data_IF_744679809509
#
_entry.id   IF_744679809509
#
_cell.length_a   1.000
_cell.length_b   1.000
_cell.length_c   1.000
_cell.angle_alpha   90.00
_cell.angle_beta   90.00
_cell.angle_gamma   90.00
#
_symmetry.space_group_name_H-M   'P 1'
#
loop_
_entity.id
_entity.type
_entity.pdbx_description
1 polymer ?
#
# COMPACT_ATOMS: atom_id res chain seq x y z
N UNK A 1 16.97 -1.06 6.21
CA UNK A 1 17.21 -0.21 5.04
C UNK A 1 18.82 0.51 5.47
N UNK A 2 19.14 0.56 4.30
CA UNK A 2 20.55 1.13 4.56
C UNK A 2 20.36 1.99 2.69
N UNK A 3 21.66 2.72 3.05
CA UNK A 3 22.09 3.58 1.83
C UNK A 3 22.60 2.60 0.93
N UNK A 4 22.03 3.02 -0.41
CA UNK A 4 21.95 2.39 -1.90
C UNK A 4 20.93 1.22 -1.77
N UNK A 5 20.23 1.12 -1.12
CA UNK A 5 18.81 0.36 -0.82
C UNK A 5 17.88 1.16 -2.15
N UNK A 6 16.66 0.19 -2.63
CA UNK A 6 16.29 0.70 -3.48
C UNK A 6 14.36 0.34 -3.32
N UNK A 7 13.57 0.92 -2.93
CA UNK A 7 12.43 0.84 -2.08
C UNK A 7 11.37 1.12 -3.65
N UNK A 8 11.00 0.34 -3.74
CA UNK A 8 9.96 -0.28 -4.87
C UNK A 8 8.60 0.21 -4.14
N UNK A 9 7.49 1.40 -4.72
CA UNK A 9 6.39 1.21 -3.57
C UNK A 9 5.29 1.27 -4.58
N UNK A 10 4.27 0.31 -4.30
CA UNK A 10 3.26 -0.18 -5.55
C UNK A 10 1.84 -0.46 -4.78
N UNK A 11 1.05 -0.15 -5.72
CA UNK A 11 -0.35 0.36 -5.56
C UNK A 11 -1.33 1.14 -6.11
N UNK A 12 -2.62 1.30 -5.78
CA UNK A 12 -3.58 1.84 -6.40
C UNK A 12 -3.11 3.42 -6.75
N UNK A 13 -4.25 4.45 -6.25
CA UNK A 13 -4.41 5.93 -6.00
C UNK A 13 -3.92 6.36 -4.83
N UNK A 14 -3.83 5.83 -4.04
CA UNK A 14 -3.47 6.38 -2.84
C UNK A 14 -1.94 5.35 -2.63
N UNK A 15 -1.41 5.16 -3.70
CA UNK A 15 0.20 4.84 -3.83
C UNK A 15 0.46 5.74 -5.31
N UNK A 16 -0.12 6.00 -6.18
CA UNK A 16 -0.01 6.61 -7.28
C UNK A 16 0.14 8.27 -6.53
N UNK A 17 -1.01 8.87 -6.31
CA UNK A 17 -1.02 10.12 -5.43
C UNK A 17 0.13 11.20 -7.17
N UNK A 18 -0.02 11.39 -8.04
CA UNK A 18 -0.12 11.78 -9.21
C UNK A 18 1.43 11.84 -9.44
N UNK A 19 2.06 10.19 -9.28
CA UNK A 19 3.83 10.61 -9.76
C UNK A 19 3.57 10.81 -10.99
N UNK A 20 5.27 10.88 -11.63
CA UNK A 20 5.89 11.39 -12.84
C UNK A 20 5.49 9.43 -12.95
N UNK A 21 4.87 9.16 -14.81
CA UNK A 21 5.43 7.94 -15.81
C UNK A 21 6.21 8.23 -16.59
N UNK A 22 7.03 6.84 -17.12
CA UNK A 22 6.28 5.63 -16.60
C UNK A 22 6.64 5.29 -15.35
N UNK A 23 7.75 5.89 -14.82
CA UNK A 23 8.05 5.49 -13.03
C UNK A 23 8.45 6.77 -12.24
N UNK A 24 7.48 7.04 -11.42
CA UNK A 24 8.05 7.82 -10.34
C UNK A 24 9.40 7.84 -9.26
N UNK A 25 10.09 9.00 -9.52
CA UNK A 25 11.39 8.44 -8.89
C UNK A 25 11.61 9.91 -7.98
N UNK A 26 12.36 9.39 -6.67
CA UNK A 26 12.75 10.59 -6.09
C UNK A 26 13.49 11.89 -6.79
N UNK A 27 13.45 12.73 -6.17
CA UNK A 27 12.90 13.56 -5.44
C UNK A 27 11.96 13.96 -6.00
N UNK A 28 11.38 14.36 -7.25
CA UNK A 28 9.95 15.17 -7.93
C UNK A 28 9.38 14.54 -8.53
N UNK A 29 9.69 13.19 -8.68
CA UNK A 29 8.36 12.67 -9.29
C UNK A 29 7.34 11.58 -8.51
N UNK A 30 7.86 11.60 -7.34
CA UNK A 30 7.02 10.45 -6.05
C UNK A 30 5.38 10.86 -6.07
N UNK A 31 5.07 11.98 -6.87
CA UNK A 31 3.36 12.44 -6.56
C UNK A 31 3.16 13.10 -4.99
N UNK A 32 1.99 13.59 -4.94
CA UNK A 32 1.78 14.33 -3.69
C UNK A 32 1.25 13.69 -2.72
N UNK A 33 1.15 12.40 -2.12
CA UNK A 33 1.07 11.49 -0.83
C UNK A 33 2.24 11.12 0.00
N UNK A 34 1.77 9.75 0.38
CA UNK A 34 2.45 9.29 1.67
C UNK A 34 3.94 8.22 1.12
N UNK A 35 3.97 8.04 -0.17
CA UNK A 35 5.28 8.02 -1.11
C UNK A 35 6.19 9.23 -1.02
N UNK A 36 5.83 10.53 -1.36
CA UNK A 36 6.69 11.35 -1.33
C UNK A 36 7.03 11.67 0.19
N UNK A 37 6.15 11.63 1.20
CA UNK A 37 6.41 12.39 2.56
C UNK A 37 7.29 10.75 3.28
N UNK A 38 7.27 9.67 2.51
CA UNK A 38 8.21 8.38 3.47
C UNK A 38 9.33 9.42 2.56
N UNK A 39 9.94 9.53 1.54
CA UNK A 39 11.18 9.76 0.84
C UNK A 39 11.43 11.24 1.89
N UNK A 40 10.66 11.97 1.78
CA UNK A 40 11.05 13.28 2.90
C UNK A 40 11.61 12.72 3.93
N UNK A 41 11.04 11.84 5.02
CA UNK A 41 11.54 11.37 6.06
C UNK A 41 12.34 10.67 6.02
N UNK A 42 12.96 9.25 5.04
CA UNK A 42 14.02 9.02 4.83
C UNK A 42 15.20 9.77 4.55
N UNK A 43 14.86 10.61 3.44
CA UNK A 43 16.01 11.72 3.20
C UNK A 43 16.70 12.83 4.47
N UNK A 44 15.61 13.25 5.18
CA UNK A 44 15.76 13.83 6.36
C UNK A 44 16.39 13.25 7.76
N UNK A 45 16.97 12.03 7.63
CA UNK A 45 17.81 11.17 8.03
C UNK A 45 18.76 10.46 7.74
N UNK A 46 20.41 11.05 8.17
CA UNK A 46 21.66 10.87 7.84
C UNK A 46 22.19 9.71 7.58
N UNK A 47 21.27 8.54 8.09
CA UNK A 47 21.52 7.41 8.40
C UNK A 47 20.77 6.45 6.96
N UNK A 48 19.81 6.89 6.69
CA UNK A 48 18.96 6.45 5.99
C UNK A 48 18.91 7.34 4.07
N UNK A 49 19.45 8.61 4.23
CA UNK A 49 20.18 9.07 2.94
C UNK A 49 20.44 8.36 2.14
N UNK A 50 19.82 8.93 0.90
CA UNK A 50 20.70 7.87 -0.15
C UNK A 50 20.14 6.39 -0.82
N UNK A 51 18.46 6.17 0.14
CA UNK A 51 17.75 5.18 -0.75
C UNK A 51 16.91 5.99 -1.59
N UNK A 52 17.44 4.70 -2.98
CA UNK A 52 16.41 5.43 -4.13
C UNK A 52 15.18 4.76 -4.03
N UNK A 53 13.99 6.00 -3.70
CA UNK A 53 12.65 5.45 -3.54
C UNK A 53 11.79 5.52 -4.97
N UNK A 54 11.17 5.12 -5.21
CA UNK A 54 10.09 4.70 -6.69
C UNK A 54 9.21 4.56 -6.27
N UNK A 55 8.14 5.49 -7.17
CA UNK A 55 6.67 5.25 -7.05
C UNK A 55 6.14 4.75 -8.80
N UNK A 56 5.17 3.12 -8.30
CA UNK A 56 4.77 2.24 -9.30
C UNK A 56 3.40 2.45 -9.14
N UNK A 57 2.88 3.61 -8.11
CA UNK A 57 1.27 3.23 -7.90
C UNK A 57 0.73 3.55 -9.51
N UNK A 58 -0.51 2.87 -9.38
CA UNK A 58 -1.52 3.25 -10.43
C UNK A 58 -2.85 3.72 -10.22
N UNK A 59 -3.71 4.68 -10.08
CA UNK A 59 -5.22 4.95 -10.10
C UNK A 59 -5.95 3.91 -10.38
N UNK A 60 -6.78 3.70 -9.43
CA UNK A 60 -7.62 2.55 -10.41
C UNK A 60 -7.54 0.67 -9.91
N UNK A 61 -6.10 0.80 -10.18
CA UNK A 61 -5.70 -0.47 -10.29
C UNK A 61 -6.08 -1.89 -8.78
N UNK A 62 -6.45 -2.51 -9.22
CA UNK A 62 -6.78 -4.05 -8.68
C UNK A 62 -5.83 -4.82 -8.39
N UNK A 63 -5.86 -5.43 -7.73
CA UNK A 63 -4.55 -6.91 -7.54
C UNK A 63 -4.20 -7.32 -8.46
N UNK A 64 -5.35 -7.59 -9.59
CA UNK A 64 -5.41 -8.12 -10.81
C UNK A 64 -4.53 -7.25 -11.71
N UNK A 65 -4.30 -5.99 -11.41
CA UNK A 65 -3.86 -5.36 -12.52
C UNK A 65 -2.65 -4.85 -12.27
N UNK A 66 -2.17 -4.65 -10.83
CA UNK A 66 -0.55 -4.62 -10.69
C UNK A 66 -0.05 -6.49 -10.85
N UNK A 67 -0.99 -7.14 -10.30
CA UNK A 67 -0.08 -8.26 -10.72
C UNK A 67 0.07 -8.68 -12.42
N UNK A 68 -0.64 -8.17 -13.16
CA UNK A 68 -0.37 -8.31 -14.77
C UNK A 68 0.95 -7.39 -14.94
N UNK A 69 1.12 -6.49 -14.20
CA UNK A 69 2.26 -5.41 -14.18
C UNK A 69 3.65 -5.60 -13.52
N UNK A 70 3.64 -6.81 -12.61
CA UNK A 70 4.19 -7.22 -11.40
C UNK A 70 6.14 -7.01 -12.22
N UNK A 71 5.94 -7.64 -13.46
CA UNK A 71 7.32 -7.47 -13.67
C UNK A 71 8.34 -6.14 -13.80
N UNK A 72 6.96 -4.96 -14.11
CA UNK A 72 7.48 -3.93 -13.58
C UNK A 72 8.61 -3.89 -12.48
N UNK A 73 7.84 -3.84 -12.09
CA UNK A 73 7.96 -3.85 -10.10
C UNK A 73 9.65 -4.63 -9.99
N UNK A 74 9.47 -6.05 -10.47
CA UNK A 74 11.00 -6.35 -10.79
C UNK A 74 11.84 -6.26 -11.51
N UNK A 75 11.96 -5.65 -12.71
CA UNK A 75 12.77 -5.24 -13.48
C UNK A 75 13.47 -4.32 -12.89
N UNK A 76 12.93 -3.01 -11.94
CA UNK A 76 13.59 -2.08 -11.51
C UNK A 76 14.49 -2.53 -10.37
N UNK A 77 14.83 -4.08 -10.02
CA UNK A 77 16.00 -4.28 -9.17
C UNK A 77 15.69 -4.02 -7.63
N UNK A 78 14.69 -4.14 -7.03
CA UNK A 78 14.32 -3.42 -6.08
C UNK A 78 14.85 -4.21 -4.41
N UNK A 79 15.71 -3.79 -4.16
CA UNK A 79 16.00 -4.24 -2.39
C UNK A 79 14.85 -4.11 -1.58
N UNK A 80 14.28 -3.49 -1.57
CA UNK A 80 12.72 -3.38 -0.50
C UNK A 80 11.46 -3.12 -1.70
N UNK A 81 10.32 -3.85 -1.44
CA UNK A 81 8.94 -3.69 -2.00
C UNK A 81 7.83 -3.54 -1.02
N UNK A 82 6.94 -2.34 -0.97
CA UNK A 82 5.81 -1.78 -0.12
C UNK A 82 4.10 -2.28 -1.61
N UNK A 83 3.63 -2.95 -1.13
CA UNK A 83 2.56 -3.58 -1.86
C UNK A 83 0.86 -3.02 -1.06
N UNK A 84 0.57 -1.61 -1.50
CA UNK A 84 -0.96 -1.58 -0.81
C UNK A 84 -1.93 -1.52 -1.98
N UNK A 85 -2.64 -2.67 -1.66
CA UNK A 85 -3.66 -2.93 -2.75
C UNK A 85 -4.80 -3.69 -2.05
N UNK A 86 -6.56 -3.27 -2.54
CA UNK A 86 -7.00 -4.13 -2.41
C UNK A 86 -8.45 -3.35 -1.69
N UNK A 87 -8.54 -2.30 -2.28
CA UNK A 87 -9.45 -1.36 -1.81
C UNK A 87 -10.26 -0.76 -3.23
N UNK A 88 -9.75 -0.94 -4.15
CA UNK A 88 -10.52 -1.13 -5.62
C UNK A 88 -11.36 -2.08 -6.06
N UNK A 89 -10.62 -3.69 -5.90
CA UNK A 89 -10.88 -5.03 -5.39
C UNK A 89 -12.22 -5.15 -4.62
N UNK A 90 -12.42 -4.65 -3.87
CA UNK A 90 -13.55 -4.18 -2.84
C UNK A 90 -15.16 -3.06 -3.51
N UNK A 91 -14.09 -1.85 -3.64
CA UNK A 91 -14.95 -0.89 -4.52
C UNK A 91 -15.56 -0.96 -5.66
N UNK A 92 -15.14 -1.67 -6.70
CA UNK A 92 -15.51 -1.96 -8.06
C UNK A 92 -17.06 -2.58 -7.48
N UNK A 93 -17.14 -3.32 -6.35
CA UNK A 93 -18.58 -4.60 -5.70
C UNK A 93 -19.54 -3.45 -5.83
N UNK A 94 -19.10 -2.12 -5.11
CA UNK A 94 -20.23 -1.24 -4.69
C UNK A 94 -20.17 -0.26 -6.04
N UNK A 95 -19.59 0.40 -7.00
CA UNK A 95 -19.88 1.24 -7.30
C UNK A 95 -20.14 0.92 -8.75
N UNK A 96 -19.90 -0.11 -9.44
CA UNK A 96 -19.89 -0.78 -10.85
C UNK A 96 -20.88 -2.20 -10.18
N UNK A 97 -21.95 -2.28 -9.38
CA UNK A 97 -22.78 -3.36 -9.35
C UNK A 97 -23.34 -3.86 -10.98
N UNK A 98 -23.03 -3.60 -12.38
CA UNK A 98 -23.40 -3.92 -13.34
C UNK A 98 -22.54 -4.49 -14.21
N UNK A 99 -21.47 -4.30 -14.00
CA UNK A 99 -19.82 -4.85 -14.21
C UNK A 99 -19.16 -5.81 -13.24
N UNK A 100 -20.01 -6.67 -12.71
CA UNK A 100 -19.08 -7.64 -11.60
C UNK A 100 -17.97 -7.88 -12.21
N UNK A 101 -17.44 -7.94 -13.09
CA UNK A 101 -15.76 -8.76 -14.06
C UNK A 101 -14.90 -7.44 -13.64
N UNK A 102 -15.04 -5.94 -13.14
CA UNK A 102 -14.52 -5.64 -12.98
C UNK A 102 -13.67 -5.43 -11.65
N UNK A 103 -14.76 -6.25 -10.60
CA UNK A 103 -13.97 -6.79 -9.39
C UNK A 103 -13.09 -8.09 -9.02
N UNK A 104 -12.67 -8.09 -8.49
CA UNK A 104 -11.17 -8.93 -7.81
C UNK A 104 -12.51 -9.66 -6.51
N UNK A 105 -12.66 -10.73 -6.90
CA UNK A 105 -13.05 -11.62 -5.61
C UNK A 105 -12.41 -12.15 -5.03
N UNK A 106 -12.80 -12.68 -3.40
CA UNK A 106 -11.85 -13.02 -2.36
C UNK A 106 -10.78 -13.65 -2.53
N UNK A 107 -10.76 -15.10 -3.49
CA UNK A 107 -10.05 -16.00 -3.94
C UNK A 107 -9.46 -15.68 -4.81
N UNK A 108 -9.53 -14.79 -5.72
CA UNK A 108 -8.44 -14.30 -6.84
C UNK A 108 -7.85 -12.68 -5.97
N UNK A 109 -8.11 -12.18 -5.53
CA UNK A 109 -7.62 -11.71 -4.37
C UNK A 109 -6.02 -12.30 -3.97
N UNK A 110 -6.13 -13.23 -3.14
CA UNK A 110 -5.45 -14.41 -2.19
C UNK A 110 -4.49 -14.93 -3.18
N UNK A 111 -5.04 -15.63 -4.51
CA UNK A 111 -4.24 -16.00 -5.42
C UNK A 111 -3.13 -15.58 -6.02
N UNK A 112 -3.78 -13.98 -6.66
CA UNK A 112 -2.76 -12.87 -7.22
C UNK A 112 -1.92 -12.18 -5.91
N UNK A 113 -2.16 -12.19 -4.53
CA UNK A 113 -1.29 -11.35 -3.74
C UNK A 113 -0.50 -12.86 -3.43
N UNK A 114 -0.38 -14.13 -3.11
CA UNK A 114 0.10 -15.07 -3.44
C UNK A 114 1.72 -15.31 -4.05
N UNK A 115 0.90 -15.15 -5.41
CA UNK A 115 1.70 -14.91 -6.21
C UNK A 115 2.93 -14.18 -6.55
N UNK A 116 2.40 -12.81 -6.12
CA UNK A 116 3.05 -11.75 -6.24
C UNK A 116 4.16 -11.83 -5.05
N UNK A 117 4.06 -12.89 -3.82
CA UNK A 117 4.64 -12.59 -2.58
C UNK A 117 5.85 -13.91 -2.99
N UNK A 118 5.56 -14.61 -3.71
CA UNK A 118 6.38 -15.52 -3.61
C UNK A 118 7.40 -15.28 -4.91
N UNK A 119 6.97 -15.01 -5.34
CA UNK A 119 7.81 -14.44 -6.81
C UNK A 119 8.89 -13.01 -6.37
N UNK A 120 8.69 -12.11 -4.84
CA UNK A 120 9.64 -11.62 -5.05
C UNK A 120 10.54 -11.63 -3.56
N UNK A 121 9.51 -12.15 -2.36
CA UNK A 121 9.98 -12.26 -1.11
C UNK A 121 11.63 -12.77 -1.36
N UNK A 122 12.36 -13.98 -1.68
CA UNK A 122 13.10 -14.45 -1.49
C UNK A 122 14.61 -13.47 -2.56
N UNK A 123 13.92 -12.49 -3.57
CA UNK A 123 15.15 -11.83 -3.91
C UNK A 123 15.60 -10.41 -3.56
N UNK A 124 14.36 -9.93 -2.45
CA UNK A 124 14.27 -8.51 -2.23
C UNK A 124 14.85 -8.63 -0.62
N UNK A 125 15.30 -7.60 0.37
CA UNK A 125 15.39 -7.83 1.78
C UNK A 125 14.24 -7.86 2.97
N UNK A 126 13.54 -7.15 2.07
CA UNK A 126 11.59 -7.29 2.27
C UNK A 126 10.84 -6.85 1.87
N UNK A 127 9.90 -7.06 1.60
CA UNK A 127 8.33 -7.16 1.22
C UNK A 127 7.60 -6.44 2.11
N UNK A 128 7.05 -6.04 1.98
CA UNK A 128 6.13 -5.35 3.04
C UNK A 128 4.30 -4.88 2.42
N UNK A 129 3.69 -6.01 3.12
CA UNK A 129 2.20 -5.98 2.58
C UNK A 129 1.14 -4.55 3.54
N UNK A 130 1.10 -4.20 2.69
CA UNK A 130 0.45 -3.01 3.48
C UNK A 130 -1.09 -2.89 3.07
N UNK A 131 -2.19 -3.36 4.18
CA UNK A 131 -3.64 -3.84 4.21
C UNK A 131 -4.39 -2.84 3.16
N UNK A 132 -5.27 -2.91 2.61
CA UNK A 132 -6.17 -1.93 2.35
C UNK A 132 -7.26 -1.64 3.73
N UNK A 133 -7.72 -0.52 3.11
CA UNK A 133 -8.69 0.19 4.14
C UNK A 133 -9.72 0.96 3.90
N UNK A 134 -10.90 1.41 4.63
CA UNK A 134 -11.92 2.18 4.16
C UNK A 134 -12.44 3.12 5.94
N UNK A 135 -12.22 4.24 5.97
CA UNK A 135 -12.63 4.95 7.10
C UNK A 135 -14.00 5.26 7.30
N UNK A 136 -14.80 4.70 7.74
CA UNK A 136 -16.25 4.36 8.13
C UNK A 136 -15.68 3.92 10.29
N UNK A 137 -16.52 4.83 10.56
CA UNK A 137 -16.60 4.76 11.87
C UNK A 137 -18.23 3.39 11.85
N UNK A 138 -18.50 2.79 10.94
CA UNK A 138 -19.80 2.19 11.11
C UNK A 138 -19.00 0.81 10.51
N UNK A 139 -18.71 0.03 11.51
CA UNK A 139 -17.97 -1.69 11.15
C UNK A 139 -18.87 -2.26 10.83
N UNK A 140 -20.40 -1.60 10.15
CA UNK A 140 -21.19 -2.92 10.15
C UNK A 140 -21.53 -2.23 8.34
N UNK A 141 -21.09 -1.45 7.92
CA UNK A 141 -21.03 -1.04 6.74
C UNK A 141 -20.78 -1.71 5.56
N UNK A 142 -21.30 -2.43 4.50
CA UNK A 142 -20.90 -3.45 3.82
C UNK A 142 -19.44 -3.06 3.16
N UNK A 143 -19.15 -2.11 2.72
CA UNK A 143 -17.81 -2.19 1.79
C UNK A 143 -17.09 -2.46 3.24
N UNK A 144 -17.28 -1.49 4.27
CA UNK A 144 -16.51 -1.64 5.22
C UNK A 144 -16.08 -3.11 6.26
N UNK A 145 -16.97 -3.75 6.14
CA UNK A 145 -17.16 -4.94 6.52
C UNK A 145 -16.41 -6.27 5.04
N UNK A 146 -16.40 -5.87 3.88
CA UNK A 146 -15.79 -6.59 2.59
C UNK A 146 -14.15 -6.58 2.64
N UNK A 147 -14.25 -5.00 2.84
CA UNK A 147 -12.31 -4.17 3.47
C UNK A 147 -11.73 -5.13 4.47
N UNK A 148 -12.52 -5.21 5.65
CA UNK A 148 -11.76 -5.99 6.50
C UNK A 148 -11.90 -7.31 6.21
N UNK A 149 -12.54 -8.36 5.15
CA UNK A 149 -12.50 -9.24 4.94
C UNK A 149 -11.06 -9.73 3.94
N UNK A 150 -10.56 -8.35 3.48
CA UNK A 150 -10.04 -9.13 1.80
C UNK A 150 -8.48 -8.22 3.25
N UNK A 151 -8.78 -7.47 4.10
CA UNK A 151 -7.40 -6.98 5.11
C UNK A 151 -7.13 -8.25 5.95
N UNK A 152 -7.88 -9.26 6.26
CA UNK A 152 -7.65 -10.37 7.01
C UNK A 152 -7.03 -11.47 6.50
N UNK A 153 -7.37 -11.39 4.78
CA UNK A 153 -6.76 -12.22 3.54
C UNK A 153 -5.02 -11.75 3.22
N UNK A 154 -5.01 -10.37 3.29
CA UNK A 154 -3.69 -10.15 3.43
C UNK A 154 -2.60 -10.57 4.32
N UNK A 155 -3.47 -9.89 5.69
CA UNK A 155 -2.55 -10.43 6.53
C UNK A 155 -2.33 -12.05 7.02
N UNK A 156 -3.40 -12.69 6.45
CA UNK A 156 -2.92 -14.12 6.63
C UNK A 156 -1.81 -14.63 5.66
N UNK A 157 -1.81 -13.82 4.58
CA UNK A 157 -0.88 -14.68 3.63
C UNK A 157 0.88 -13.87 4.07
N UNK A 158 0.61 -12.33 4.82
CA UNK A 158 1.71 -11.92 5.11
C UNK A 158 2.44 -12.76 6.11
N UNK A 159 1.84 -13.49 6.83
CA UNK A 159 2.13 -14.45 8.13
C UNK A 159 2.80 -15.55 7.35
N UNK A 160 1.92 -16.09 6.53
CA UNK A 160 2.03 -17.38 6.09
C UNK A 160 3.57 -17.57 5.32
N UNK A 161 3.53 -16.45 4.31
CA UNK A 161 5.11 -16.20 3.82
C UNK A 161 6.73 -15.49 4.69
N UNK A 162 5.91 -15.10 5.68
CA UNK A 162 7.12 -14.18 6.67
C UNK A 162 7.45 -13.20 5.80
N UNK A 163 6.72 -12.56 5.61
CA UNK A 163 7.08 -11.42 4.89
C UNK A 163 6.23 -10.14 5.67
N UNK A 164 6.81 -8.35 5.62
CA UNK A 164 6.35 -7.38 6.45
C UNK A 164 4.76 -7.49 6.83
N UNK A 165 4.10 -7.41 7.60
CA UNK A 165 2.58 -6.68 7.79
C UNK A 165 2.69 -5.05 8.06
N UNK A 166 1.65 -4.41 7.64
CA UNK A 166 1.63 -3.17 7.84
C UNK A 166 0.03 -3.06 7.91
N UNK A 167 -0.49 -3.17 9.05
CA UNK A 167 -1.97 -2.82 9.30
C UNK A 167 -2.76 -1.62 9.20
N UNK A 168 -2.40 -1.37 8.19
CA UNK A 168 -3.56 0.66 8.03
C UNK A 168 -4.82 0.70 8.61
N UNK A 169 -5.33 -0.42 8.31
CA UNK A 169 -6.72 -0.16 8.58
C UNK A 169 -6.54 0.23 10.52
N UNK A 170 -6.02 -1.18 11.19
CA UNK A 170 -5.91 -0.70 12.68
C UNK A 170 -5.47 0.75 12.88
N UNK A 171 -4.33 1.22 11.98
CA UNK A 171 -3.65 2.85 12.10
C UNK A 171 -5.04 3.65 11.77
N UNK A 172 -5.83 3.90 10.70
CA UNK A 172 -6.72 4.51 10.97
C UNK A 172 -7.54 4.12 11.81
N UNK A 173 -7.94 3.34 12.35
CA UNK A 173 -9.09 2.95 12.94
C UNK A 173 -8.87 3.52 14.64
N UNK A 174 -7.74 3.36 15.25
CA UNK A 174 -7.06 4.25 15.95
C UNK A 174 -6.80 5.96 15.90
N UNK A 175 -6.69 6.57 14.75
CA UNK A 175 -6.62 7.61 14.53
C UNK A 175 -7.86 8.64 14.26
N UNK A 176 -9.10 7.66 14.05
CA UNK A 176 -10.42 8.19 14.28
C UNK A 176 -11.39 7.83 15.44
N UNK A 177 -10.40 7.28 16.71
CA UNK A 177 -10.49 7.97 17.53
C UNK A 177 -10.41 9.32 18.45
N UNK A 178 -9.75 10.24 17.81
CA UNK A 178 -9.19 11.10 18.19
C UNK A 178 -9.58 12.61 17.10
N UNK A 179 -9.71 11.59 16.06
CA UNK A 179 -9.57 12.65 14.67
C UNK A 179 -11.02 12.27 13.69
N UNK A 180 -12.11 13.00 13.18
CA UNK A 180 -12.98 12.83 12.60
C UNK A 180 -12.71 12.58 11.37
N UNK A 181 -13.57 11.36 11.00
CA UNK A 181 -13.01 10.92 9.36
C UNK A 181 -13.06 11.49 8.46
N UNK A 182 -13.78 12.14 8.42
CA UNK A 182 -13.71 13.56 7.24
C UNK A 182 -12.70 14.50 7.16
N UNK A 183 -11.84 14.88 8.43
CA UNK A 183 -10.68 15.19 8.08
C UNK A 183 -9.63 14.20 7.83
N UNK A 184 -9.81 12.81 7.57
CA UNK A 184 -8.69 11.97 7.11
C UNK A 184 -8.60 11.48 5.77
N UNK A 185 -10.19 11.47 5.37
CA UNK A 185 -10.69 11.08 3.85
C UNK A 185 -12.24 11.60 3.45
N UNK A 186 -12.58 12.34 2.92
CA UNK A 186 -13.77 12.39 2.58
C UNK A 186 -14.81 11.75 2.03
N UNK A 187 -14.23 10.87 1.12
CA UNK A 187 -14.86 9.37 0.73
C UNK A 187 -14.71 7.96 1.30
N UNK A 188 -13.83 8.19 2.42
CA UNK A 188 -13.58 6.88 3.10
C UNK A 188 -12.31 6.14 2.55
N UNK A 189 -12.03 6.74 1.90
CA UNK A 189 -10.70 6.04 0.33
C UNK A 189 -9.30 7.12 0.32
N UNK A 190 -9.69 8.28 -0.28
CA UNK A 190 -8.99 8.95 -0.75
C UNK A 190 -8.45 9.91 0.27
N UNK A 191 -7.21 9.86 1.22
CA UNK A 191 -6.76 10.56 2.53
C UNK A 191 -6.59 12.02 2.29
N UNK A 192 -6.77 12.74 3.40
CA UNK A 192 -6.06 14.58 2.64
C UNK A 192 -4.31 14.22 3.12
N UNK A 193 -3.91 14.80 3.16
CA UNK A 193 -2.53 15.46 3.31
C UNK A 193 -1.83 14.62 4.86
N UNK A 194 -2.99 15.17 6.26
CA UNK A 194 -3.02 14.27 7.20
C UNK A 194 -3.23 12.93 6.95
N UNK A 195 -4.36 12.36 6.21
CA UNK A 195 -4.28 10.98 6.47
C UNK A 195 -3.26 10.55 5.95
N UNK A 196 -2.44 11.01 4.68
CA UNK A 196 -1.16 10.22 4.19
C UNK A 196 0.04 10.67 4.98
N UNK A 197 0.21 11.50 5.76
CA UNK A 197 1.56 11.86 6.89
C UNK A 197 1.24 10.63 7.66
N UNK A 198 0.02 10.38 8.66
CA UNK A 198 -0.04 9.17 9.33
C UNK A 198 0.28 7.93 8.37
N UNK A 199 -0.04 7.26 7.33
CA UNK A 199 -0.15 6.48 6.76
C UNK A 199 1.82 6.25 6.23
N UNK A 200 2.10 7.49 5.78
CA UNK A 200 3.74 7.63 5.38
C UNK A 200 4.39 7.42 6.74
N UNK A 201 4.09 7.70 8.05
CA UNK A 201 4.81 7.35 9.36
C UNK A 201 4.75 5.97 9.92
N UNK A 202 3.29 5.49 9.99
CA UNK A 202 3.40 4.07 10.05
C UNK A 202 4.57 2.75 9.31
N UNK A 203 4.10 3.15 8.07
CA UNK A 203 4.74 2.44 6.97
C UNK A 203 6.38 2.49 7.18
N UNK A 204 6.64 3.85 7.64
CA UNK A 204 7.77 3.74 7.86
C UNK A 204 8.29 2.62 8.90
N UNK A 205 8.15 3.24 10.28
CA UNK A 205 8.23 2.67 11.94
C UNK A 205 8.14 1.22 11.26
N UNK A 206 6.92 0.44 10.44
CA UNK A 206 6.72 -0.81 10.46
C UNK A 206 8.23 -1.58 9.72
N UNK A 207 8.43 -0.68 8.81
CA UNK A 207 9.69 -1.15 8.07
C UNK A 207 10.97 -0.90 8.53
N UNK A 208 11.12 -0.01 9.85
CA UNK A 208 12.90 0.23 10.51
C UNK A 208 12.50 -1.03 11.75
N UNK A 209 11.39 -1.27 12.14
CA UNK A 209 11.17 -2.19 13.19
C UNK A 209 11.33 -3.62 12.99
N UNK A 210 11.68 -3.73 11.59
CA UNK A 210 12.09 -4.99 10.70
C UNK A 210 13.19 -4.93 10.90
N UNK A 211 14.21 -3.83 10.75
CA UNK A 211 15.86 -3.85 11.02
C UNK A 211 16.09 -4.54 12.17
N UNK A 212 15.66 -4.63 12.84
CA UNK A 212 16.43 -5.04 14.61
C UNK A 212 15.94 -6.55 14.41
N UNK A 213 15.59 -7.38 13.82
CA UNK A 213 14.93 -9.01 13.37
C UNK A 213 16.02 -9.89 12.43
#
# INVERSE_FOLDING_TARGET
MQRGDRLVMVGDSITDAGRERPVGRAPHGLGCGYVGLVHAMLASERAWSGIEVINLGVSGDTSRDVRQRWHEVLDLGPTWITLMIGVNDVWRQFDRPDAPESAVTLDQYRAFLEEMVISAKDSVKGLCLLTPFYLDLDRSHPMRKMVDTYREAMTGIAYAHGVLHCDTQMMFDRSMDEIPPETLSSDGVHPTLLGHYLLAKHVLTTMQDADWL
#
